data_IF_941139724333
#
_entry.id   IF_941139724333
#
_cell.length_a   1.000
_cell.length_b   1.000
_cell.length_c   1.000
_cell.angle_alpha   90.00
_cell.angle_beta   90.00
_cell.angle_gamma   90.00
#
_symmetry.space_group_name_H-M   'P 1'
#
loop_
_entity.id
_entity.type
_entity.pdbx_description
1 polymer ?
#
# COMPACT_ATOMS: atom_id res chain seq x y z
N UNK A 1 33.67 69.80 26.00
CA UNK A 1 35.17 68.48 26.31
C UNK A 1 35.43 67.84 24.99
N UNK A 2 36.96 67.38 24.26
CA UNK A 2 36.70 67.31 23.45
C UNK A 2 37.30 65.75 22.90
N UNK A 3 37.41 65.35 20.98
CA UNK A 3 37.61 64.15 20.72
C UNK A 3 36.91 63.69 20.38
N UNK A 4 37.38 61.95 19.66
CA UNK A 4 37.57 62.64 17.83
C UNK A 4 37.48 61.30 16.74
N UNK A 5 37.75 61.92 15.82
CA UNK A 5 37.28 61.34 14.24
C UNK A 5 38.00 59.87 14.00
N UNK A 6 37.30 59.04 12.94
CA UNK A 6 38.00 58.36 12.59
C UNK A 6 37.18 57.60 11.41
N UNK A 7 36.92 58.07 10.24
CA UNK A 7 36.54 57.74 8.83
C UNK A 7 37.42 56.75 8.46
N UNK A 8 37.10 55.44 7.86
CA UNK A 8 37.87 55.15 6.64
C UNK A 8 37.12 54.41 5.44
N UNK A 9 37.45 55.22 4.18
CA UNK A 9 37.13 55.06 2.74
C UNK A 9 37.39 53.43 2.62
N UNK A 10 36.42 52.83 1.70
CA UNK A 10 35.63 53.10 0.21
C UNK A 10 36.63 52.36 -0.71
N UNK A 11 36.10 51.14 -0.96
CA UNK A 11 36.31 50.70 -2.37
C UNK A 11 35.13 49.88 -3.23
N UNK A 12 34.71 50.88 -3.90
CA UNK A 12 34.07 49.69 -5.32
C UNK A 12 34.82 49.65 -6.37
N UNK A 13 33.68 48.48 -6.65
CA UNK A 13 34.26 48.23 -8.02
C UNK A 13 33.64 47.19 -8.80
N UNK A 14 32.54 47.35 -9.77
CA UNK A 14 32.70 46.26 -11.25
C UNK A 14 31.03 45.03 -10.60
N UNK A 15 30.40 45.26 -11.43
CA UNK A 15 29.37 44.28 -11.87
C UNK A 15 29.84 44.54 -13.87
N UNK A 16 30.18 43.47 -14.39
CA UNK A 16 29.83 43.47 -15.96
C UNK A 16 28.07 42.96 -16.07
N UNK A 17 27.66 43.44 -16.92
CA UNK A 17 25.76 42.62 -17.42
C UNK A 17 26.49 42.41 -18.84
N UNK A 18 26.39 41.16 -19.47
CA UNK A 18 26.27 40.91 -20.74
C UNK A 18 25.14 40.83 -21.29
N UNK A 19 24.73 42.05 -21.62
CA UNK A 19 23.68 41.89 -22.82
C UNK A 19 24.23 41.59 -24.10
N UNK A 20 23.72 40.39 -24.41
CA UNK A 20 23.74 40.29 -26.31
C UNK A 20 22.68 40.36 -26.79
N UNK A 21 22.31 41.06 -27.43
CA UNK A 21 21.21 41.30 -29.03
C UNK A 21 20.83 40.29 -29.74
N UNK A 22 19.47 40.10 -29.59
CA UNK A 22 18.28 39.66 -30.61
C UNK A 22 19.26 39.56 -32.13
N UNK A 23 19.56 38.13 -32.97
CA UNK A 23 19.51 38.45 -34.26
C UNK A 23 19.39 37.01 -35.06
N UNK A 24 17.98 36.65 -35.14
CA UNK A 24 17.41 35.75 -36.01
C UNK A 24 18.02 35.44 -37.71
N UNK A 25 18.70 34.54 -38.04
CA UNK A 25 18.21 34.74 -39.71
C UNK A 25 17.75 33.30 -40.16
N UNK A 26 16.77 33.36 -40.94
CA UNK A 26 16.50 33.03 -42.56
C UNK A 26 16.15 31.06 -42.66
N UNK A 27 14.40 30.96 -42.07
CA UNK A 27 14.21 29.91 -43.26
C UNK A 27 15.20 29.43 -44.35
N UNK A 28 15.11 28.05 -44.02
CA UNK A 28 15.11 27.08 -45.40
C UNK A 28 14.51 26.03 -45.00
N UNK A 29 13.70 25.85 -46.11
CA UNK A 29 12.68 24.69 -46.56
C UNK A 29 13.29 23.50 -46.94
N UNK A 30 13.12 22.60 -46.78
CA UNK A 30 12.84 21.16 -47.49
C UNK A 30 12.14 20.02 -46.30
N UNK A 31 10.96 19.82 -47.22
CA UNK A 31 10.37 18.26 -47.69
C UNK A 31 10.59 16.92 -46.55
N UNK A 32 8.95 16.98 -46.15
CA UNK A 32 8.53 15.48 -45.97
C UNK A 32 8.34 14.73 -47.15
N UNK A 33 8.83 13.36 -47.23
CA UNK A 33 7.31 12.27 -47.02
C UNK A 33 7.94 11.22 -45.83
N UNK A 34 6.96 10.98 -45.52
CA UNK A 34 5.66 9.67 -45.48
C UNK A 34 4.88 9.51 -44.95
N UNK A 35 3.76 9.72 -45.12
CA UNK A 35 2.35 8.86 -44.71
C UNK A 35 2.33 7.43 -44.39
N UNK A 36 2.54 6.97 -43.18
CA UNK A 36 2.29 5.56 -42.83
C UNK A 36 0.71 5.44 -42.31
N UNK A 37 -0.24 5.31 -42.87
CA UNK A 37 -1.35 5.22 -42.45
C UNK A 37 -1.73 3.95 -41.80
N UNK A 38 -1.70 3.26 -40.94
CA UNK A 38 -2.29 2.61 -40.36
C UNK A 38 -3.55 2.59 -39.80
N UNK A 39 -4.73 2.53 -40.53
CA UNK A 39 -6.05 2.61 -40.24
C UNK A 39 -6.33 1.52 -39.61
N UNK A 40 -6.45 2.26 -37.82
CA UNK A 40 -7.14 1.15 -36.60
C UNK A 40 -8.80 1.01 -37.44
N UNK A 41 -9.37 0.10 -37.83
CA UNK A 41 -10.89 -0.13 -37.77
C UNK A 41 -11.33 0.07 -36.03
N UNK A 42 -11.90 1.21 -35.50
CA UNK A 42 -12.78 0.83 -34.72
C UNK A 42 -13.84 0.29 -34.85
N UNK A 43 -14.03 -1.13 -33.91
CA UNK A 43 -15.12 -1.51 -33.73
C UNK A 43 -16.04 -1.04 -33.06
N UNK A 44 -17.25 -0.26 -33.31
CA UNK A 44 -18.41 -0.01 -32.27
C UNK A 44 -18.81 -1.03 -31.58
N UNK A 45 -19.00 -1.59 -30.30
CA UNK A 45 -19.59 -2.71 -29.21
C UNK A 45 -20.78 -1.57 -28.89
N UNK A 46 -21.63 -1.93 -29.78
CA UNK A 46 -22.80 -1.81 -29.57
C UNK A 46 -23.63 -2.44 -28.06
N UNK A 47 -23.45 -2.46 -27.16
CA UNK A 47 -24.28 -3.05 -25.61
C UNK A 47 -26.31 -2.90 -26.48
N UNK A 48 -26.39 -4.34 -26.63
CA UNK A 48 -27.72 -4.75 -26.66
C UNK A 48 -28.38 -5.55 -25.34
N UNK A 49 -28.64 -5.12 -24.08
CA UNK A 49 -29.95 -5.68 -23.53
C UNK A 49 -30.95 -6.52 -24.29
N UNK A 50 -30.74 -7.89 -23.74
CA UNK A 50 -31.68 -8.23 -23.90
C UNK A 50 -32.14 -9.74 -22.74
N UNK A 51 -33.22 -9.25 -22.19
CA UNK A 51 -34.14 -9.86 -20.95
C UNK A 51 -34.25 -11.15 -21.46
N UNK A 52 -34.35 -12.18 -19.51
CA UNK A 52 -34.93 -13.43 -19.88
C UNK A 52 -36.14 -13.34 -19.99
N UNK A 53 -36.44 -15.12 -20.75
CA UNK A 53 -37.84 -15.96 -19.69
C UNK A 53 -37.64 -17.38 -19.36
N UNK A 54 -37.97 -17.35 -18.42
CA UNK A 54 -37.73 -18.84 -17.56
C UNK A 54 -39.55 -19.22 -18.02
N UNK A 55 -39.71 -20.32 -17.59
CA UNK A 55 -39.01 -21.85 -17.20
C UNK A 55 -40.41 -22.88 -18.39
N UNK A 56 -39.36 -24.12 -18.94
CA UNK A 56 -40.03 -25.15 -18.39
C UNK A 56 -39.54 -26.63 -18.05
N UNK A 57 -39.11 -27.72 -17.43
CA UNK A 57 -39.35 -28.85 -17.09
C UNK A 57 -38.72 -29.89 -17.89
N UNK A 58 -38.18 -30.59 -17.63
CA UNK A 58 -38.26 -32.29 -18.02
C UNK A 58 -37.02 -33.19 -17.54
N UNK A 59 -37.40 -34.01 -16.53
CA UNK A 59 -36.88 -35.60 -15.59
C UNK A 59 -36.22 -36.47 -16.54
N UNK A 60 -35.09 -37.28 -15.96
CA UNK A 60 -35.00 -38.63 -16.12
C UNK A 60 -33.60 -38.58 -15.44
N UNK A 61 -33.65 -39.07 -13.86
CA UNK A 61 -33.52 -40.76 -13.60
C UNK A 61 -32.71 -41.42 -13.32
N UNK A 62 -32.20 -42.54 -12.43
CA UNK A 62 -31.44 -43.51 -12.10
C UNK A 62 -30.41 -43.18 -11.37
N UNK A 63 -30.03 -43.00 -9.87
CA UNK A 63 -30.43 -44.00 -9.23
C UNK A 63 -29.21 -45.46 -9.76
N UNK A 64 -28.34 -45.61 -8.75
CA UNK A 64 -27.51 -47.05 -8.79
C UNK A 64 -27.16 -47.12 -7.43
N UNK A 65 -27.59 -47.91 -6.40
CA UNK A 65 -27.30 -48.47 -4.70
C UNK A 65 -26.77 -50.07 -4.84
N UNK A 66 -25.55 -50.20 -3.81
CA UNK A 66 -25.45 -51.54 -3.91
C UNK A 66 -24.52 -51.43 -2.92
N UNK A 67 -25.28 -51.73 -1.50
CA UNK A 67 -24.62 -52.36 0.28
C UNK A 67 -24.05 -53.72 -0.21
N UNK A 68 -23.68 -54.22 0.68
CA UNK A 68 -23.92 -55.36 1.48
C UNK A 68 -23.15 -55.47 2.61
N UNK A 69 -23.81 -55.97 3.51
CA UNK A 69 -23.00 -56.30 5.17
C UNK A 69 -22.74 -57.77 5.32
N UNK A 70 -22.55 -58.16 6.78
CA UNK A 70 -21.27 -58.52 7.74
C UNK A 70 -21.74 -59.71 8.34
N UNK A 71 -20.75 -59.83 9.25
CA UNK A 71 -20.45 -61.14 10.14
C UNK A 71 -19.55 -61.01 11.39
N UNK A 72 -20.18 -60.86 12.43
CA UNK A 72 -19.53 -61.55 13.76
C UNK A 72 -20.12 -62.55 13.96
N UNK A 73 -19.58 -63.56 14.98
CA UNK A 73 -19.13 -63.38 16.30
C UNK A 73 -18.31 -64.85 17.00
N UNK A 74 -17.93 -64.17 18.16
CA UNK A 74 -18.26 -65.18 19.16
C UNK A 74 -16.21 -66.38 19.70
N UNK A 75 -16.09 -66.44 20.39
CA UNK A 75 -15.33 -67.72 21.28
C UNK A 75 -14.19 -67.57 22.41
N UNK A 76 -15.03 -68.10 23.50
CA UNK A 76 -14.22 -67.97 24.98
C UNK A 76 -13.12 -68.50 25.21
N UNK A 77 -12.47 -68.68 26.18
CA UNK A 77 -12.29 -69.08 27.39
C UNK A 77 -10.83 -68.45 28.16
N UNK A 78 -11.12 -68.30 29.63
CA UNK A 78 -10.86 -69.26 30.94
C UNK A 78 -9.60 -70.20 31.31
N UNK A 79 -9.17 -69.90 32.13
CA UNK A 79 -8.86 -70.67 33.23
C UNK A 79 -7.36 -70.96 33.51
N UNK A 80 -6.49 -70.18 34.00
CA UNK A 80 -5.99 -71.58 35.05
C UNK A 80 -5.13 -70.80 35.92
N UNK A 81 -4.84 -70.53 37.26
CA UNK A 81 -3.50 -70.53 38.49
C UNK A 81 -2.26 -69.73 38.90
N UNK A 82 -3.15 -69.45 40.13
CA UNK A 82 -1.69 -68.88 41.16
C UNK A 82 -0.22 -68.80 40.97
N UNK A 83 -0.27 -68.33 42.19
CA UNK A 83 0.79 -67.04 42.73
C UNK A 83 2.40 -67.50 43.00
N UNK A 84 3.01 -66.28 42.42
CA UNK A 84 4.58 -66.96 43.32
C UNK A 84 5.22 -65.59 43.64
N UNK A 85 5.59 -65.11 44.78
CA UNK A 85 6.37 -64.14 45.38
C UNK A 85 7.77 -63.27 44.83
N UNK A 86 7.64 -62.29 44.85
CA UNK A 86 9.15 -61.40 45.08
C UNK A 86 9.79 -61.59 44.14
N UNK A 87 10.60 -60.49 43.27
CA UNK A 87 12.21 -60.01 44.20
C UNK A 87 11.88 -59.07 43.00
N UNK A 88 12.21 -57.71 43.36
CA UNK A 88 13.17 -56.21 42.88
C UNK A 88 14.14 -56.86 42.34
N UNK A 89 14.98 -56.66 41.24
CA UNK A 89 15.86 -56.50 40.22
C UNK A 89 15.92 -55.52 39.49
N UNK A 90 16.40 -54.04 39.16
CA UNK A 90 17.07 -53.23 38.47
C UNK A 90 18.07 -53.58 37.71
N UNK A 91 17.46 -53.42 36.30
CA UNK A 91 18.80 -53.80 34.73
C UNK A 91 17.59 -53.08 33.80
N UNK A 92 18.63 -51.95 33.27
CA UNK A 92 18.50 -51.76 31.89
C UNK A 92 19.40 -52.74 30.73
N UNK A 93 18.56 -52.55 30.11
CA UNK A 93 19.10 -53.14 28.45
C UNK A 93 18.51 -52.84 27.27
N UNK A 94 19.64 -51.73 26.60
CA UNK A 94 18.50 -51.54 25.33
C UNK A 94 18.32 -52.27 24.18
N UNK A 95 17.22 -52.16 23.75
CA UNK A 95 17.12 -53.04 22.65
C UNK A 95 17.00 -51.98 21.90
N UNK A 96 16.91 -52.10 20.07
CA UNK A 96 17.04 -51.88 19.07
C UNK A 96 15.07 -52.09 18.73
N UNK A 97 14.65 -51.34 19.28
CA UNK A 97 13.24 -51.82 18.94
C UNK A 97 12.05 -51.30 17.60
N UNK A 98 11.60 -51.78 17.21
CA UNK A 98 10.56 -51.66 15.89
C UNK A 98 9.54 -50.30 16.66
N UNK A 99 9.11 -49.86 15.82
CA UNK A 99 8.54 -48.17 16.15
C UNK A 99 7.34 -49.11 17.17
N UNK A 100 7.84 -48.58 18.21
CA UNK A 100 7.08 -48.67 19.18
C UNK A 100 5.32 -48.44 18.77
N UNK A 101 3.86 -48.89 18.90
CA UNK A 101 2.46 -48.68 18.34
C UNK A 101 1.76 -47.61 19.34
N UNK A 102 1.49 -46.33 18.88
CA UNK A 102 1.43 -45.10 19.45
C UNK A 102 0.10 -45.38 20.39
N UNK A 103 1.22 -44.94 22.06
CA UNK A 103 0.38 -45.27 22.96
C UNK A 103 -0.75 -44.65 23.10
N UNK A 104 -1.63 -44.73 24.18
CA UNK A 104 -3.05 -43.96 24.12
C UNK A 104 -3.00 -42.49 24.57
N UNK A 105 -1.51 -42.08 25.48
CA UNK A 105 -1.12 -41.23 25.69
C UNK A 105 -0.94 -40.14 25.13
N UNK A 106 -0.04 -41.19 24.09
CA UNK A 106 0.98 -39.55 23.10
C UNK A 106 0.09 -39.21 22.13
N UNK A 107 -0.86 -40.24 21.80
CA UNK A 107 -2.23 -39.87 20.84
C UNK A 107 -2.83 -38.84 21.39
N UNK A 108 -3.21 -38.60 22.40
CA UNK A 108 -3.81 -37.74 23.61
C UNK A 108 -3.24 -36.18 23.61
N UNK A 109 -1.91 -36.17 23.79
CA UNK A 109 -0.61 -35.43 23.75
C UNK A 109 -0.62 -34.76 22.48
N UNK A 110 -0.36 -35.41 21.03
CA UNK A 110 -0.66 -35.39 19.98
C UNK A 110 -1.99 -34.31 19.56
N UNK A 111 -3.44 -34.92 20.61
CA UNK A 111 -4.23 -34.03 19.74
C UNK A 111 -4.49 -32.76 20.54
N UNK A 112 -4.19 -32.84 21.85
CA UNK A 112 -4.08 -31.78 22.59
C UNK A 112 -2.96 -30.39 22.06
N UNK A 113 -1.58 -31.10 21.59
CA UNK A 113 -0.90 -29.80 20.57
C UNK A 113 -1.09 -29.79 19.39
N UNK A 114 -2.03 -30.56 18.64
CA UNK A 114 -2.26 -30.04 17.53
C UNK A 114 -3.52 -28.81 17.19
N UNK A 115 -4.11 -29.15 18.59
CA UNK A 115 -5.90 -28.55 18.61
C UNK A 115 -5.59 -27.19 19.19
N UNK A 116 -4.32 -26.86 20.38
CA UNK A 116 -3.90 -25.83 20.26
C UNK A 116 -3.21 -25.23 19.78
N UNK A 117 -2.35 -25.50 18.82
CA UNK A 117 -1.71 -24.99 17.83
C UNK A 117 -2.64 -24.42 16.62
N UNK A 118 -3.53 -25.32 15.71
CA UNK A 118 -4.70 -24.84 15.73
C UNK A 118 -5.72 -23.44 15.83
N UNK A 119 -6.05 -23.21 17.62
CA UNK A 119 -6.43 -22.38 18.25
C UNK A 119 -5.70 -21.18 17.92
N UNK A 120 -4.34 -21.37 18.33
CA UNK A 120 -2.93 -20.46 18.10
C UNK A 120 -3.29 -19.88 16.81
N UNK A 121 -3.33 -20.97 15.73
CA UNK A 121 -2.58 -20.00 14.33
C UNK A 121 -4.01 -19.24 14.05
N UNK A 122 -5.23 -20.34 14.26
CA UNK A 122 -6.61 -19.61 13.97
C UNK A 122 -7.17 -17.77 14.42
N UNK A 123 -6.32 -17.86 16.00
CA UNK A 123 -6.51 -16.72 17.04
C UNK A 123 -5.71 -15.46 16.18
N UNK A 124 -4.30 -16.27 15.69
CA UNK A 124 -2.77 -15.57 15.16
C UNK A 124 -3.39 -14.61 13.90
N UNK A 125 -4.34 -15.60 13.16
CA UNK A 125 -5.09 -14.76 11.75
C UNK A 125 -5.99 -13.50 12.23
N UNK A 126 -6.75 -13.49 13.08
CA UNK A 126 -7.81 -12.56 13.08
C UNK A 126 -7.53 -11.31 14.35
N UNK A 127 -6.29 -11.93 15.29
CA UNK A 127 -5.92 -10.72 15.97
C UNK A 127 -5.36 -9.84 15.14
N UNK A 128 -5.80 -9.08 14.63
CA UNK A 128 -5.19 -7.77 13.49
C UNK A 128 -5.27 -6.66 14.84
N UNK A 129 -4.03 -6.84 15.82
CA UNK A 129 -3.78 -5.62 16.86
C UNK A 129 -3.90 -4.55 15.88
N UNK A 130 -4.62 -3.52 15.76
CA UNK A 130 -4.36 -2.32 14.61
C UNK A 130 -3.11 -1.20 15.55
N UNK A 131 -2.37 -1.01 14.41
CA UNK A 131 -1.53 0.36 15.23
C UNK A 131 -2.05 1.37 14.69
N UNK A 132 -1.92 2.57 16.14
CA UNK A 132 -2.32 3.49 16.35
C UNK A 132 -2.14 4.49 15.54
N UNK A 133 -2.44 5.55 15.36
CA UNK A 133 -1.47 6.79 14.12
C UNK A 133 -0.70 7.40 15.04
N UNK A 134 -0.76 7.54 16.18
CA UNK A 134 0.20 8.31 17.15
C UNK A 134 1.69 6.93 17.02
N UNK A 135 1.48 6.05 17.21
CA UNK A 135 2.63 4.93 16.82
C UNK A 135 2.90 4.28 15.92
N UNK A 136 2.53 4.57 14.84
CA UNK A 136 3.00 4.76 13.33
C UNK A 136 3.64 6.05 13.08
N UNK A 137 3.30 7.51 13.66
CA UNK A 137 3.95 8.53 13.39
C UNK A 137 5.25 8.59 14.02
N UNK A 138 4.94 8.27 15.17
CA UNK A 138 6.11 7.76 16.25
C UNK A 138 7.23 6.89 15.38
N UNK A 139 7.25 5.91 14.44
CA UNK A 139 8.03 4.99 14.16
C UNK A 139 8.08 5.30 12.36
N UNK A 140 7.60 6.58 11.91
CA UNK A 140 7.62 7.13 10.46
C UNK A 140 9.24 7.43 10.53
N UNK A 141 9.80 7.49 9.09
CA UNK A 141 11.14 7.78 8.92
C UNK A 141 10.86 9.26 8.73
N UNK A 142 11.66 9.90 9.53
CA UNK A 142 12.18 11.05 9.27
C UNK A 142 12.18 11.69 7.91
N UNK A 143 11.60 13.08 7.16
CA UNK A 143 11.55 13.25 6.09
C UNK A 143 12.46 13.42 5.72
N UNK A 144 13.71 14.61 6.29
CA UNK A 144 15.14 14.29 5.51
C UNK A 144 15.70 13.29 4.95
N UNK A 145 15.99 12.07 5.88
CA UNK A 145 16.29 10.79 5.80
C UNK A 145 15.56 10.06 4.68
N UNK A 146 14.20 10.52 4.45
CA UNK A 146 13.80 9.77 2.92
C UNK A 146 14.18 10.55 2.34
N UNK A 147 14.41 11.74 1.80
CA UNK A 147 15.09 12.20 0.53
C UNK A 147 16.26 11.94 0.21
N UNK A 148 17.27 11.76 0.96
CA UNK A 148 18.54 11.67 1.08
C UNK A 148 19.20 10.45 0.63
N UNK A 149 18.10 9.12 0.71
CA UNK A 149 18.49 7.34 0.70
C UNK A 149 18.37 7.37 -0.51
N UNK A 150 17.74 7.94 -1.38
CA UNK A 150 17.57 7.71 -2.93
C UNK A 150 16.48 6.61 -3.15
N UNK A 151 15.17 6.27 -2.58
CA UNK A 151 14.66 5.55 -2.21
C UNK A 151 13.25 6.45 -2.54
N UNK A 152 12.41 5.75 -3.40
CA UNK A 152 11.10 6.14 -3.77
C UNK A 152 10.05 6.26 -1.96
N UNK A 153 9.37 7.58 -1.73
CA UNK A 153 9.20 7.65 -0.75
C UNK A 153 7.28 8.51 -0.85
N UNK A 154 6.64 7.83 0.43
CA UNK A 154 5.14 8.25 0.52
C UNK A 154 5.43 9.21 1.62
N UNK A 155 4.24 10.30 1.16
CA UNK A 155 4.39 11.18 2.41
C UNK A 155 2.66 11.50 2.81
N UNK A 156 2.61 11.04 4.00
CA UNK A 156 1.11 11.68 4.42
C UNK A 156 1.45 12.43 5.65
N UNK A 157 0.58 13.55 5.22
CA UNK A 157 0.20 14.61 5.47
C UNK A 157 -0.98 14.43 6.68
N UNK A 158 -1.02 14.68 7.91
CA UNK A 158 -2.09 14.10 9.00
C UNK A 158 -2.20 14.92 10.18
N UNK A 159 -3.02 14.66 10.84
CA UNK A 159 -3.19 15.65 12.52
C UNK A 159 -4.01 14.64 13.57
N UNK A 160 -3.11 14.79 14.80
CA UNK A 160 -3.97 13.59 15.55
C UNK A 160 -5.18 13.88 15.80
N UNK A 161 -6.34 14.94 15.53
CA UNK A 161 -7.62 15.08 15.30
C UNK A 161 -8.50 14.69 14.63
N UNK A 162 -7.23 14.20 13.50
CA UNK A 162 -8.02 13.29 12.04
C UNK A 162 -8.95 12.10 12.34
N UNK A 163 -9.76 12.22 12.48
CA UNK A 163 -10.57 10.42 12.72
C UNK A 163 -10.01 9.60 11.22
N UNK A 164 -10.05 10.35 10.14
CA UNK A 164 -10.00 9.84 8.73
C UNK A 164 -8.60 9.20 9.21
N UNK A 165 -7.35 9.68 9.19
CA UNK A 165 -6.26 9.53 9.43
C UNK A 165 -6.19 8.19 10.30
N UNK A 166 -6.37 8.31 11.76
CA UNK A 166 -6.51 7.35 12.51
C UNK A 166 -7.40 5.79 11.74
N UNK A 167 -8.28 6.13 11.48
CA UNK A 167 -9.05 4.41 10.98
C UNK A 167 -7.99 3.93 9.71
N UNK A 168 -7.01 4.64 8.96
CA UNK A 168 -6.72 4.63 8.15
C UNK A 168 -4.83 3.75 8.60
N UNK A 169 -4.20 4.27 9.67
CA UNK A 169 -3.33 3.63 10.55
C UNK A 169 -3.41 2.62 9.89
N UNK A 170 -4.00 1.09 10.23
CA UNK A 170 -3.61 0.22 10.53
C UNK A 170 -3.40 -0.05 9.30
N UNK A 171 -3.96 0.05 8.18
CA UNK A 171 -3.79 -0.38 6.63
C UNK A 171 -2.47 0.57 5.84
N UNK A 172 -2.00 1.72 6.11
CA UNK A 172 -1.06 2.42 5.86
C UNK A 172 0.12 1.49 6.68
N UNK A 173 -0.06 1.01 7.95
CA UNK A 173 1.62 0.07 8.60
C UNK A 173 1.08 -0.98 7.81
N UNK A 174 0.24 -2.06 7.50
CA UNK A 174 0.17 -3.25 6.60
C UNK A 174 0.67 -3.30 5.21
N UNK A 175 0.79 -1.22 4.52
CA UNK A 175 1.39 -1.76 3.37
C UNK A 175 2.62 -1.14 3.49
N UNK A 176 3.48 -0.16 4.54
CA UNK A 176 5.09 -0.27 4.82
C UNK A 176 5.40 -1.18 5.40
N UNK A 177 4.93 -1.81 5.92
CA UNK A 177 5.57 -3.94 6.53
C UNK A 177 5.73 -4.45 5.02
N UNK A 178 5.27 -4.32 4.31
CA UNK A 178 5.19 -4.72 2.98
C UNK A 178 6.32 -4.62 1.92
N UNK A 179 6.24 -3.30 1.80
CA UNK A 179 7.28 -2.40 0.99
C UNK A 179 8.56 -2.12 1.92
N UNK A 180 8.85 -2.54 2.81
CA UNK A 180 9.77 -2.35 4.12
C UNK A 180 11.13 -2.03 3.31
N UNK A 181 11.85 -1.08 3.42
CA UNK A 181 13.31 -1.16 2.77
C UNK A 181 13.07 -0.84 1.14
N UNK A 182 12.66 -1.00 0.71
CA UNK A 182 11.81 -0.52 -1.14
C UNK A 182 11.40 1.02 -1.08
N UNK A 183 10.13 0.77 0.12
CA UNK A 183 9.69 2.51 -0.01
C UNK A 183 9.65 3.06 1.11
N UNK A 184 10.54 4.29 1.32
CA UNK A 184 10.13 5.16 2.63
C UNK A 184 8.86 5.26 2.87
N UNK A 185 8.18 5.24 4.31
CA UNK A 185 6.78 6.00 4.53
C UNK A 185 7.41 6.96 5.78
N UNK A 186 6.57 8.04 5.01
CA UNK A 186 7.09 9.71 6.06
C UNK A 186 5.55 10.30 7.18
N UNK A 187 5.51 10.81 7.72
CA UNK A 187 4.06 10.96 8.10
C UNK A 187 4.30 12.64 8.38
N UNK A 188 3.96 13.27 8.42
CA UNK A 188 3.77 15.26 8.52
C UNK A 188 2.93 15.55 9.16
N UNK A 189 2.69 15.92 10.92
CA UNK A 189 1.67 16.53 11.41
C UNK A 189 1.44 18.07 10.63
N UNK A 190 0.32 18.34 10.01
CA UNK A 190 0.05 20.05 9.47
C UNK A 190 -0.48 20.35 11.00
N UNK A 191 -0.13 20.49 12.29
CA UNK A 191 0.13 20.92 13.19
C UNK A 191 1.07 21.60 13.44
N UNK A 192 2.50 20.88 13.13
CA UNK A 192 4.00 21.44 13.69
C UNK A 192 4.16 22.37 12.65
N UNK A 193 4.73 23.38 12.97
CA UNK A 193 5.06 24.52 12.50
C UNK A 193 6.45 24.72 11.55
N UNK A 194 6.90 23.25 11.94
CA UNK A 194 8.32 23.27 10.49
C UNK A 194 7.60 22.71 9.34
N UNK A 195 6.49 22.42 9.47
CA UNK A 195 6.15 21.83 7.88
C UNK A 195 5.45 22.64 7.47
N UNK A 196 5.42 23.85 7.38
CA UNK A 196 4.38 24.91 6.47
C UNK A 196 5.07 25.03 5.56
N UNK A 197 6.44 25.20 5.47
CA UNK A 197 7.02 25.33 3.46
C UNK A 197 6.71 23.78 3.20
N UNK A 198 6.75 23.11 3.42
CA UNK A 198 6.49 21.37 3.02
C UNK A 198 5.03 21.41 2.31
N UNK A 199 3.91 22.12 3.08
CA UNK A 199 2.40 21.87 3.65
C UNK A 199 1.72 22.86 2.44
N UNK A 200 2.69 24.15 2.16
CA UNK A 200 2.87 24.96 0.68
C UNK A 200 3.07 24.37 -0.48
N UNK A 201 4.41 23.69 -0.40
CA UNK A 201 5.00 22.77 -1.66
C UNK A 201 4.37 22.05 -2.11
N UNK A 202 3.60 20.79 -1.32
CA UNK A 202 2.56 19.52 -1.57
C UNK A 202 1.00 20.28 -1.58
N UNK A 203 0.93 21.41 -1.72
CA UNK A 203 -0.45 21.94 -1.95
C UNK A 203 -1.34 21.13 -1.17
N UNK A 204 -1.25 21.10 0.06
CA UNK A 204 -2.07 20.66 1.23
C UNK A 204 -2.83 21.54 1.72
N UNK A 205 -3.95 21.25 0.77
CA UNK A 205 -5.32 21.76 0.95
C UNK A 205 -6.33 21.15 2.19
N UNK A 206 -6.23 19.78 2.37
CA UNK A 206 -6.94 18.81 3.30
C UNK A 206 -5.88 17.85 4.02
N UNK A 207 -6.66 17.15 4.85
CA UNK A 207 -6.31 15.87 5.11
C UNK A 207 -6.88 14.27 5.02
N UNK A 208 -6.78 13.04 5.21
CA UNK A 208 -5.42 12.88 4.73
C UNK A 208 -4.74 13.07 3.47
N UNK A 209 -3.59 13.90 3.49
CA UNK A 209 -3.09 14.04 2.14
C UNK A 209 -1.91 12.71 1.81
N UNK A 210 -2.10 11.86 0.65
CA UNK A 210 -0.82 11.22 -0.03
C UNK A 210 0.17 11.73 -1.20
N UNK A 211 1.07 12.32 -0.64
CA UNK A 211 2.34 12.66 -1.44
C UNK A 211 2.74 11.70 -2.20
N UNK A 212 3.31 11.01 -3.52
CA UNK A 212 3.91 10.22 -3.80
C UNK A 212 5.37 10.21 -4.95
N UNK A 213 6.34 10.22 -4.20
CA UNK A 213 7.60 10.98 -4.53
C UNK A 213 8.76 9.65 -4.99
N UNK A 214 9.47 10.03 -6.27
CA UNK A 214 9.72 9.39 -7.03
C UNK A 214 11.48 9.16 -6.11
N UNK A 215 12.68 8.53 -6.33
CA UNK A 215 14.34 8.61 -5.58
C UNK A 215 14.56 9.98 -5.99
N UNK A 216 14.26 11.07 -6.09
CA UNK A 216 14.95 11.84 -6.43
C UNK A 216 14.18 13.03 -5.84
N UNK A 217 12.87 13.07 -5.36
CA UNK A 217 12.05 13.67 -4.59
C UNK A 217 10.66 14.40 -5.14
N UNK A 218 10.71 13.89 -6.87
CA UNK A 218 10.01 14.80 -7.84
C UNK A 218 8.39 13.64 -7.49
N UNK A 219 7.90 15.08 -6.84
CA UNK A 219 6.14 14.44 -6.97
C UNK A 219 5.78 13.92 -7.85
N UNK A 220 5.80 12.51 -7.99
CA UNK A 220 4.72 11.78 -9.50
C UNK A 220 3.19 12.02 -9.07
N UNK A 221 2.73 12.44 -8.06
CA UNK A 221 1.49 12.75 -8.05
C UNK A 221 0.90 12.54 -6.33
N UNK A 222 -0.76 12.75 -6.02
CA UNK A 222 -1.11 12.68 -4.87
C UNK A 222 -2.80 12.39 -4.51
N UNK A 223 -3.11 12.14 -3.59
CA UNK A 223 -4.43 11.39 -2.89
C UNK A 223 -5.04 13.32 -1.99
N UNK A 224 -6.12 13.22 -2.05
CA UNK A 224 -6.48 14.10 -0.51
C UNK A 224 -7.62 13.39 -0.43
N UNK A 225 -7.72 13.09 0.78
CA UNK A 225 -8.71 12.13 1.30
C UNK A 225 -8.88 10.57 1.42
N UNK A 226 -9.50 10.23 1.96
CA UNK A 226 -9.82 8.51 2.31
C UNK A 226 -9.10 8.34 1.48
N UNK A 227 -7.91 7.05 1.34
CA UNK A 227 -7.84 5.91 0.14
C UNK A 227 -7.44 4.65 0.95
N UNK A 228 -8.40 3.78 0.34
CA UNK A 228 -8.48 2.67 0.53
C UNK A 228 -7.18 1.57 0.45
N UNK A 229 -6.80 0.92 1.61
CA UNK A 229 -5.68 -0.48 0.86
C UNK A 229 -5.48 -0.85 -0.02
N UNK A 230 -6.17 -0.96 -0.69
CA UNK A 230 -6.12 -1.59 -2.18
C UNK A 230 -5.34 -0.86 -3.11
N UNK A 231 -6.05 0.66 -3.19
CA UNK A 231 -5.24 1.37 -4.22
C UNK A 231 -4.14 2.30 -3.04
N UNK A 232 -3.65 2.31 -2.19
CA UNK A 232 -2.48 2.71 -1.50
C UNK A 232 -1.80 1.57 -2.20
N UNK A 233 -2.08 0.57 -1.83
CA UNK A 233 -1.10 -0.81 -2.62
C UNK A 233 -0.56 -0.56 -4.01
N UNK A 234 -1.75 -0.28 -4.97
CA UNK A 234 -1.55 -0.28 -6.00
C UNK A 234 -0.54 0.89 -6.17
N UNK A 235 -0.82 2.19 -5.25
CA UNK A 235 -0.17 3.13 -5.87
C UNK A 235 1.19 3.24 -5.75
N UNK A 236 1.57 2.54 -4.04
CA UNK A 236 3.38 2.32 -3.65
C UNK A 236 3.54 1.37 -4.80
N UNK A 237 3.08 -0.01 -5.11
CA UNK A 237 3.70 -0.88 -6.13
C UNK A 237 3.87 -0.40 -7.61
N UNK A 238 3.35 0.96 -7.86
CA UNK A 238 3.69 1.74 -9.20
C UNK A 238 5.09 2.40 -8.87
N UNK A 239 4.98 3.03 -7.68
CA UNK A 239 5.76 3.64 -7.63
C UNK A 239 7.32 3.07 -7.09
N UNK A 240 7.29 1.58 -6.44
CA UNK A 240 8.07 1.10 -5.99
C UNK A 240 8.94 0.48 -7.01
N UNK A 241 8.08 0.35 -8.56
CA UNK A 241 9.05 0.36 -10.13
C UNK A 241 8.91 1.16 -10.51
N UNK A 242 9.23 2.23 -9.78
CA UNK A 242 9.66 3.33 -10.83
C UNK A 242 8.92 3.64 -11.99
N UNK A 243 7.52 3.46 -11.80
CA UNK A 243 6.60 4.01 -13.17
C UNK A 243 6.12 5.71 -12.49
N UNK A 244 6.42 6.56 -13.83
CA UNK A 244 5.91 8.04 -13.86
C UNK A 244 4.70 8.36 -13.79
N UNK A 245 4.10 7.13 -13.50
CA UNK A 245 2.24 7.69 -13.80
C UNK A 245 1.30 6.79 -12.37
N UNK A 246 1.20 7.45 -11.33
CA UNK A 246 0.68 6.50 -10.11
C UNK A 246 -1.04 6.02 -10.33
N UNK A 247 -1.45 5.00 -10.35
CA UNK A 247 -2.62 4.79 -11.10
C UNK A 247 -3.86 5.73 -10.38
N UNK A 248 -3.99 5.38 -9.00
CA UNK A 248 -4.98 6.19 -8.41
C UNK A 248 -4.76 7.63 -7.97
N UNK A 249 -3.74 8.02 -8.14
CA UNK A 249 -3.12 9.30 -7.74
C UNK A 249 -4.06 10.44 -9.07
N UNK A 250 -3.65 12.16 -8.72
CA UNK A 250 -3.97 12.90 -9.72
C UNK A 250 -2.41 13.58 -9.70
N UNK A 251 -2.28 13.06 -10.88
CA UNK A 251 -0.60 13.60 -11.68
C UNK A 251 -0.91 15.41 -11.43
N UNK A 252 -0.19 15.88 -10.76
CA UNK A 252 0.24 17.38 -10.98
C UNK A 252 0.78 17.97 -12.17
N UNK A 253 -0.42 17.93 -13.27
CA UNK A 253 -0.10 19.02 -14.43
C UNK A 253 0.61 20.35 -13.71
N UNK A 254 1.98 20.78 -14.50
CA UNK A 254 2.13 22.12 -14.70
C UNK A 254 1.01 22.64 -14.88
N UNK A 255 0.40 23.49 -14.12
CA UNK A 255 -0.93 24.53 -14.25
C UNK A 255 -1.43 24.64 -15.46
N UNK A 256 -2.59 24.18 -15.95
CA UNK A 256 -3.66 24.87 -16.58
C UNK A 256 -3.78 25.98 -16.44
N UNK A 257 -2.98 26.93 -17.34
CA UNK A 257 -2.77 28.63 -16.71
C UNK A 257 -4.30 28.90 -16.95
N UNK A 258 -4.62 29.87 -15.90
CA UNK A 258 -6.11 30.18 -15.75
C UNK A 258 -6.26 31.36 -16.45
N UNK A 259 -5.40 32.02 -17.49
CA UNK A 259 -5.77 32.49 -18.07
C UNK A 259 -7.29 32.31 -19.16
N UNK A 260 -7.90 31.67 -18.73
CA UNK A 260 -9.33 31.55 -19.73
C UNK A 260 -10.29 31.30 -18.35
N UNK A 261 -10.47 31.86 -17.35
CA UNK A 261 -11.76 31.72 -16.51
C UNK A 261 -11.90 33.82 -16.99
N UNK A 262 -12.45 33.59 -17.77
CA UNK A 262 -13.07 35.07 -18.49
C UNK A 262 -14.45 35.11 -17.16
N UNK A 263 -14.60 35.24 -16.31
CA UNK A 263 -15.52 35.43 -15.43
C UNK A 263 -16.14 36.45 -15.93
N UNK A 264 -17.53 36.25 -16.67
CA UNK A 264 -18.85 37.13 -17.05
C UNK A 264 -18.13 38.28 -16.58
N UNK A 265 -17.89 39.29 -17.41
CA UNK A 265 -17.80 40.89 -17.07
C UNK A 265 -19.60 41.05 -16.87
N UNK A 266 -19.60 41.31 -15.76
CA UNK A 266 -21.13 42.06 -15.47
C UNK A 266 -21.44 43.34 -16.43
N UNK A 267 -22.10 43.06 -17.93
CA UNK A 267 -22.40 44.65 -18.55
C UNK A 267 -23.01 45.48 -17.71
N UNK A 268 -22.72 46.72 -17.48
CA UNK A 268 -23.42 47.75 -16.73
C UNK A 268 -24.74 48.08 -17.42
N UNK A 269 -25.58 48.07 -16.39
CA UNK A 269 -26.91 47.66 -17.14
C UNK A 269 -27.50 49.27 -17.60
N UNK A 270 -26.60 50.50 -17.40
CA UNK A 270 -26.36 51.96 -17.68
C UNK A 270 -25.60 51.94 -19.45
N UNK A 271 -25.07 51.15 -19.87
CA UNK A 271 -24.23 51.08 -20.96
C UNK A 271 -25.58 51.05 -22.29
N UNK A 272 -26.46 51.56 -22.72
CA UNK A 272 -27.15 51.54 -23.38
C UNK A 272 -27.88 53.12 -23.53
N UNK A 273 -27.22 54.01 -24.83
CA UNK A 273 -27.34 55.96 -24.63
C UNK A 273 -28.17 56.51 -25.06
#
# INVERSE_FOLDING_TARGET
>A
MARLVSNTVGLHRFRPSFHTTHQSPHFIHNQTPFLNNKTRRFRSITCQSQTNPDPTETEASSTDKLAVEPGTPNGNSSDNNTPNEATTTTSTSTSFGFPEFPNKVLNKQIALVSTLAAVGLFLSSRLDFGVSLKDLSAVALPYEQALSNGKPTVVEFYADWCEVCRELAPDVYKVEQQYKGRVNFVMLNVDNTKWEQELDEFGVEGIPHFAFLDRNGNEEGNVVGRLPKQYLTENVDALARGEASIPHARVLGQYSSAEARKVHQIVDPRSHG
#
